data_IF_280245534238
#
_entry.id   IF_280245534238
#
_cell.length_a   1.000
_cell.length_b   1.000
_cell.length_c   1.000
_cell.angle_alpha   90.00
_cell.angle_beta   90.00
_cell.angle_gamma   90.00
#
_symmetry.space_group_name_H-M   'P 1'
#
loop_
_entity.id
_entity.type
_entity.pdbx_description
1 polymer ?
#
# COMPACT_ATOMS: atom_id res chain seq x y z
N UNK A 1 25.19 8.79 -2.17
CA UNK A 1 23.95 9.49 -2.81
C UNK A 1 23.96 10.95 -1.76
N UNK A 2 23.32 11.86 -2.24
CA UNK A 2 22.49 13.14 -1.74
C UNK A 2 21.31 12.64 -1.72
N UNK A 3 21.08 13.25 -0.29
CA UNK A 3 19.65 13.79 -0.07
C UNK A 3 19.34 14.83 -0.46
N UNK A 4 17.78 14.81 -1.20
CA UNK A 4 17.23 15.46 -1.92
C UNK A 4 16.83 17.23 -1.10
N UNK A 5 17.18 18.07 -1.60
CA UNK A 5 16.28 19.34 -0.81
C UNK A 5 15.07 19.43 -0.46
N UNK A 6 14.16 18.72 -1.00
CA UNK A 6 12.73 18.54 -0.74
C UNK A 6 12.78 18.16 0.21
N UNK A 7 13.07 16.90 0.39
CA UNK A 7 13.56 15.72 1.53
C UNK A 7 13.98 16.73 3.18
N UNK A 8 15.28 17.19 2.51
CA UNK A 8 15.57 17.85 3.65
C UNK A 8 14.79 18.92 4.49
N UNK A 9 13.88 19.84 3.28
CA UNK A 9 13.00 20.75 3.81
C UNK A 9 12.09 20.57 4.72
N UNK A 10 11.36 19.43 4.12
CA UNK A 10 10.48 18.59 5.03
C UNK A 10 10.74 18.04 6.38
N UNK A 11 11.92 17.03 6.06
CA UNK A 11 12.87 16.90 7.04
C UNK A 11 12.96 17.80 8.49
N UNK A 12 13.59 18.75 8.15
CA UNK A 12 13.77 20.20 8.30
C UNK A 12 12.26 20.68 9.58
N UNK A 13 11.51 21.15 8.32
CA UNK A 13 9.92 21.26 8.82
C UNK A 13 9.27 21.01 10.00
N UNK A 14 9.75 19.21 9.99
CA UNK A 14 8.80 17.96 10.75
C UNK A 14 9.80 18.71 12.37
N UNK A 15 11.48 18.59 12.36
CA UNK A 15 11.92 19.14 13.30
C UNK A 15 11.81 20.27 14.19
N UNK A 16 11.78 21.32 13.11
CA UNK A 16 11.25 23.07 13.91
C UNK A 16 9.62 22.54 14.59
N UNK A 17 8.94 21.76 13.95
CA UNK A 17 7.60 21.92 14.71
C UNK A 17 7.58 20.72 15.92
N UNK A 18 8.38 20.13 16.30
CA UNK A 18 8.69 19.19 17.36
C UNK A 18 9.65 20.08 18.17
N UNK A 19 10.49 20.81 18.14
CA UNK A 19 11.22 21.90 18.52
C UNK A 19 9.83 22.65 19.14
N UNK A 20 9.67 23.18 18.47
CA UNK A 20 7.58 24.72 18.49
C UNK A 20 7.37 23.57 19.81
N UNK A 21 6.44 22.04 19.40
CA UNK A 21 5.65 21.69 20.63
C UNK A 21 6.46 21.56 21.73
N UNK A 22 7.38 21.14 21.81
CA UNK A 22 8.24 21.65 22.80
C UNK A 22 8.65 22.64 23.92
N UNK A 23 8.54 23.92 23.64
CA UNK A 23 8.85 24.91 24.27
C UNK A 23 7.72 25.51 24.61
N UNK A 24 6.42 25.26 23.61
CA UNK A 24 4.67 25.55 24.14
C UNK A 24 4.24 24.38 25.05
N UNK A 25 5.11 23.50 25.10
CA UNK A 25 4.89 22.86 26.23
C UNK A 25 5.00 23.32 27.45
N UNK A 26 6.24 23.88 27.60
CA UNK A 26 7.43 24.09 28.67
C UNK A 26 6.83 25.52 28.97
N UNK A 27 6.17 26.11 28.30
CA UNK A 27 6.23 27.90 28.28
C UNK A 27 5.23 28.19 29.27
N UNK A 28 6.03 28.87 30.87
CA UNK A 28 4.53 29.21 31.96
C UNK A 28 4.12 30.06 31.71
N UNK A 29 4.50 31.01 30.87
CA UNK A 29 3.03 32.33 30.59
C UNK A 29 2.27 31.69 29.53
N UNK A 30 1.47 30.24 29.06
CA UNK A 30 0.55 30.26 28.29
C UNK A 30 -0.46 29.84 28.89
N UNK A 31 -1.76 30.39 28.34
CA UNK A 31 -2.89 29.60 29.19
C UNK A 31 -2.91 28.05 28.86
N UNK A 32 -3.62 26.99 29.57
CA UNK A 32 -3.65 25.75 29.57
C UNK A 32 -4.70 25.95 27.94
N UNK A 33 -5.77 26.49 28.15
CA UNK A 33 -6.26 26.01 26.74
C UNK A 33 -6.01 25.93 25.82
N UNK A 34 -4.83 27.79 25.71
CA UNK A 34 -4.68 28.08 24.10
C UNK A 34 -3.04 26.96 24.08
N UNK A 35 -2.67 26.27 25.44
CA UNK A 35 -1.18 25.36 24.95
C UNK A 35 -1.75 24.23 24.23
N UNK A 36 -3.20 24.03 24.47
CA UNK A 36 -3.92 22.52 24.05
C UNK A 36 -4.08 23.11 22.28
N UNK A 37 -5.16 24.01 22.46
CA UNK A 37 -5.00 24.71 20.98
C UNK A 37 -4.49 24.46 20.21
N UNK A 38 -2.68 24.94 20.57
CA UNK A 38 -2.14 24.80 19.63
C UNK A 38 -1.16 23.64 19.69
N UNK A 39 -0.91 23.12 19.94
CA UNK A 39 -0.69 21.71 20.53
C UNK A 39 -1.48 20.44 19.42
N UNK A 40 -2.44 20.92 19.22
CA UNK A 40 -3.75 20.28 18.54
C UNK A 40 -3.47 20.83 16.77
N UNK A 41 -3.39 21.76 16.62
CA UNK A 41 -3.14 22.30 15.39
C UNK A 41 -1.36 21.86 15.03
N UNK A 42 -0.63 21.94 15.69
CA UNK A 42 1.18 21.19 14.98
C UNK A 42 1.25 19.97 15.54
N UNK A 43 0.31 18.95 16.03
CA UNK A 43 0.06 17.90 15.89
C UNK A 43 -0.64 16.84 14.74
N UNK A 44 -1.64 18.38 13.88
CA UNK A 44 -2.64 18.22 12.25
C UNK A 44 -1.28 18.66 11.44
N UNK A 45 -0.23 19.51 11.62
CA UNK A 45 0.33 19.71 10.20
C UNK A 45 1.81 18.74 10.27
N UNK A 46 2.15 18.28 11.85
CA UNK A 46 2.74 17.49 11.70
C UNK A 46 2.81 16.30 10.85
N UNK A 47 0.99 15.45 10.72
CA UNK A 47 0.77 14.52 10.58
C UNK A 47 0.60 14.93 8.87
N UNK A 48 0.09 16.02 8.07
CA UNK A 48 0.82 16.00 7.15
C UNK A 48 1.44 15.82 5.93
N UNK A 49 2.59 16.68 7.02
CA UNK A 49 4.06 16.49 6.67
C UNK A 49 4.66 15.39 6.91
N UNK A 50 4.49 14.50 7.82
CA UNK A 50 4.85 12.66 7.95
C UNK A 50 4.09 12.41 6.54
N UNK A 51 3.10 12.18 6.09
CA UNK A 51 2.28 11.88 5.04
C UNK A 51 2.92 12.22 4.08
N UNK A 52 3.37 13.82 3.74
CA UNK A 52 4.28 13.90 2.84
C UNK A 52 5.27 13.54 2.47
N UNK A 53 6.27 13.18 3.47
CA UNK A 53 7.61 12.75 3.72
C UNK A 53 7.60 11.00 3.09
N UNK A 54 6.36 10.54 3.80
CA UNK A 54 6.09 9.09 3.44
C UNK A 54 5.87 8.52 1.92
N UNK A 55 5.01 10.00 1.09
CA UNK A 55 4.72 10.17 -0.39
C UNK A 55 5.96 10.70 -1.12
N UNK A 56 6.83 11.31 -0.71
CA UNK A 56 8.07 11.77 -1.85
C UNK A 56 9.10 10.56 -1.35
N UNK A 57 9.05 9.59 0.07
CA UNK A 57 10.17 8.82 -0.18
C UNK A 57 9.59 7.64 -0.77
N UNK A 58 8.29 7.29 -1.07
CA UNK A 58 7.81 6.43 -2.31
C UNK A 58 7.64 6.96 -3.44
N UNK A 59 7.62 8.20 -3.93
CA UNK A 59 7.70 8.26 -5.40
C UNK A 59 10.13 8.17 -6.26
N UNK A 60 10.25 8.64 -5.18
CA UNK A 60 11.94 8.06 -4.63
C UNK A 60 12.57 6.68 -5.26
N UNK A 61 11.89 5.77 -4.66
CA UNK A 61 12.28 4.71 -5.22
C UNK A 61 12.22 4.20 -6.97
N UNK A 62 13.10 5.00 -7.50
CA UNK A 62 13.48 4.86 -9.13
C UNK A 62 14.00 3.48 -9.53
N UNK A 63 13.66 2.70 -8.45
CA UNK A 63 14.44 1.10 -8.66
C UNK A 63 12.75 0.55 -8.83
N UNK A 64 12.97 -0.01 -9.81
CA UNK A 64 11.92 -0.76 -11.00
C UNK A 64 11.13 -1.67 -9.56
N UNK A 65 10.06 -1.07 -9.24
CA UNK A 65 9.02 -2.03 -8.65
C UNK A 65 8.63 -3.46 -8.91
N UNK A 66 9.54 -4.05 -8.44
CA UNK A 66 9.60 -5.84 -8.61
C UNK A 66 8.15 -6.10 -8.56
N UNK A 67 7.57 -6.74 -9.01
CA UNK A 67 6.70 -7.68 -8.10
C UNK A 67 6.84 -8.62 -7.11
N UNK A 68 6.22 -8.39 -6.00
CA UNK A 68 6.84 -9.27 -4.89
C UNK A 68 5.60 -10.57 -4.75
N UNK A 69 5.71 -11.93 -4.92
CA UNK A 69 5.30 -12.80 -4.28
C UNK A 69 6.03 -13.32 -2.95
N UNK A 70 4.92 -14.12 -2.35
CA UNK A 70 5.52 -14.88 -0.83
C UNK A 70 6.13 -16.52 -1.56
N UNK A 71 7.64 -16.62 -0.89
CA UNK A 71 8.14 -17.73 -1.37
C UNK A 71 7.69 -18.93 -1.36
N UNK A 72 6.79 -18.97 -0.40
CA UNK A 72 5.80 -20.30 -0.56
C UNK A 72 4.96 -20.35 -1.37
N UNK A 73 4.57 -19.22 -1.83
CA UNK A 73 3.76 -19.49 -2.95
C UNK A 73 4.62 -19.71 -4.57
N UNK A 74 5.80 -19.17 -4.70
CA UNK A 74 6.73 -19.00 -5.82
C UNK A 74 7.34 -20.56 -5.75
N UNK A 75 7.42 -21.29 -4.65
CA UNK A 75 8.24 -22.74 -4.20
C UNK A 75 7.46 -23.58 -4.60
N UNK A 76 5.90 -23.46 -4.48
CA UNK A 76 4.67 -24.23 -4.45
C UNK A 76 5.02 -24.87 -5.52
N UNK A 77 4.96 -26.39 -6.17
CA UNK A 77 5.00 -27.14 -7.38
C UNK A 77 3.46 -26.90 -7.51
N UNK A 78 2.55 -27.35 -6.92
CA UNK A 78 1.21 -27.23 -7.47
C UNK A 78 0.55 -25.89 -7.73
N UNK A 79 1.24 -25.16 -8.30
CA UNK A 79 0.82 -23.55 -8.77
C UNK A 79 1.92 -23.38 -9.93
N UNK A 80 1.30 -23.25 -11.15
CA UNK A 80 1.68 -23.29 -12.06
C UNK A 80 2.24 -21.75 -12.34
N UNK A 81 3.30 -21.26 -13.30
CA UNK A 81 4.43 -20.64 -13.70
C UNK A 81 3.11 -19.28 -14.26
N UNK A 82 2.20 -19.00 -14.78
CA UNK A 82 1.06 -18.48 -14.99
C UNK A 82 0.67 -17.48 -13.98
N UNK A 83 -0.03 -18.48 -13.43
CA UNK A 83 -0.79 -17.67 -12.10
C UNK A 83 0.82 -16.97 -11.10
N UNK A 84 1.79 -17.19 -11.11
CA UNK A 84 2.76 -16.50 -10.10
C UNK A 84 2.91 -15.44 -10.62
N UNK A 85 3.49 -14.91 -11.79
CA UNK A 85 3.17 -13.87 -12.51
C UNK A 85 2.41 -13.02 -12.44
N UNK A 86 0.87 -13.40 -12.51
CA UNK A 86 -0.35 -12.60 -12.51
C UNK A 86 -0.55 -12.42 -11.33
N UNK A 87 0.00 -12.56 -10.03
CA UNK A 87 0.02 -12.51 -8.89
C UNK A 87 0.92 -11.27 -8.83
N UNK A 88 2.65 -11.20 -8.96
CA UNK A 88 3.29 -10.53 -8.96
C UNK A 88 3.14 -8.94 -9.96
N UNK A 89 2.43 -9.04 -10.76
CA UNK A 89 2.02 -8.42 -11.74
C UNK A 89 0.98 -7.67 -11.15
N UNK A 90 0.20 -8.17 -10.61
CA UNK A 90 -1.44 -7.58 -9.81
C UNK A 90 -0.69 -6.91 -8.53
N UNK A 91 0.44 -7.34 -7.34
CA UNK A 91 1.57 -6.76 -6.62
C UNK A 91 1.88 -5.29 -7.11
N UNK A 92 2.42 -4.90 -7.99
CA UNK A 92 3.09 -4.26 -8.53
C UNK A 92 1.89 -2.81 -8.70
N UNK A 93 0.82 -2.97 -9.23
CA UNK A 93 -0.60 -2.05 -8.65
C UNK A 93 -1.31 -2.07 -7.52
N UNK A 94 -0.64 -2.41 -6.60
CA UNK A 94 -1.06 -2.29 -5.03
C UNK A 94 -0.97 -1.35 -4.42
N UNK A 95 -1.73 -1.06 -3.77
CA UNK A 95 -1.44 0.58 -2.70
C UNK A 95 -0.06 0.69 -1.86
N UNK A 96 0.22 1.87 -2.10
CA UNK A 96 1.94 1.58 -1.31
C UNK A 96 1.27 1.44 0.58
N UNK A 97 0.14 1.98 1.03
CA UNK A 97 -0.14 1.83 2.20
C UNK A 97 -0.79 0.95 2.71
N UNK A 98 -0.71 -0.21 1.46
CA UNK A 98 -1.01 -1.35 2.30
C UNK A 98 -0.96 -2.97 1.81
N UNK A 99 0.90 -2.27 1.92
CA UNK A 99 1.79 -3.49 1.59
C UNK A 99 1.91 -4.00 2.78
N UNK A 100 2.01 -3.66 4.17
CA UNK A 100 2.67 -4.07 5.41
C UNK A 100 1.45 -5.40 5.55
N UNK A 101 0.27 -5.72 5.32
CA UNK A 101 -0.35 -7.07 5.92
C UNK A 101 -1.01 -7.12 5.01
N UNK A 102 -1.92 -6.86 3.69
CA UNK A 102 -1.96 -7.69 2.71
C UNK A 102 -2.25 -6.51 1.39
N UNK A 103 -1.61 -6.66 0.36
CA UNK A 103 -1.68 -5.55 -0.78
C UNK A 103 -3.07 -5.79 -1.54
N UNK A 104 -4.07 -4.56 -1.37
CA UNK A 104 -5.23 -4.37 -2.63
C UNK A 104 -4.77 -3.24 -3.41
N UNK A 105 -5.64 -4.42 -5.18
CA UNK A 105 -5.22 -3.94 -5.74
C UNK A 105 -6.82 -3.55 -6.56
N UNK A 106 -7.07 -2.17 -7.62
CA UNK A 106 -7.99 -2.34 -8.08
C UNK A 106 -8.04 -2.44 -9.92
N UNK A 107 -6.79 -3.04 -10.16
CA UNK A 107 -6.37 -3.17 -11.53
C UNK A 107 -7.05 -3.65 -12.44
N UNK A 108 -7.56 -3.23 -13.64
CA UNK A 108 -8.52 -3.67 -14.90
C UNK A 108 -8.08 -4.68 -15.33
N UNK A 109 -8.93 -5.66 -15.50
CA UNK A 109 -8.78 -6.36 -16.31
C UNK A 109 -8.24 -6.75 -17.88
N UNK A 110 -8.78 -5.10 -18.51
CA UNK A 110 -7.79 -4.74 -19.97
C UNK A 110 -6.46 -4.24 -19.66
N UNK A 111 -5.98 -3.85 -18.02
CA UNK A 111 -4.22 -3.26 -17.97
C UNK A 111 -4.03 -4.80 -17.77
N UNK A 112 -4.46 -5.68 -17.31
CA UNK A 112 -3.46 -7.15 -16.74
C UNK A 112 -3.75 -7.92 -18.25
N UNK A 113 -4.77 -7.77 -19.05
CA UNK A 113 -4.12 -8.41 -20.12
C UNK A 113 -3.38 -7.76 -21.08
N UNK A 114 -2.78 -6.44 -21.36
CA UNK A 114 -2.12 -5.60 -21.42
C UNK A 114 -0.76 -6.59 -21.41
N UNK A 115 -0.29 -6.06 -19.58
CA UNK A 115 0.58 -6.35 -19.14
C UNK A 115 1.16 -8.05 -19.23
N UNK A 116 0.02 -8.66 -19.38
CA UNK A 116 0.46 -10.25 -19.59
C UNK A 116 0.27 -10.67 -20.75
N UNK A 117 0.17 -10.13 -21.57
CA UNK A 117 0.07 -10.75 -23.10
C UNK A 117 -0.62 -11.88 -23.49
N UNK A 118 -1.68 -12.23 -22.21
CA UNK A 118 -3.12 -13.18 -22.18
C UNK A 118 -4.32 -12.66 -22.90
N UNK A 119 -5.04 -13.25 -23.49
CA UNK A 119 -6.18 -13.32 -23.98
C UNK A 119 -7.18 -13.43 -22.45
N UNK A 120 -8.48 -12.94 -23.01
CA UNK A 120 -9.56 -12.43 -21.22
C UNK A 120 -9.87 -13.56 -20.53
N UNK A 121 -10.17 -14.91 -21.34
CA UNK A 121 -10.65 -15.99 -20.64
C UNK A 121 -9.66 -16.62 -20.27
N UNK A 122 -8.72 -16.64 -20.42
CA UNK A 122 -7.15 -17.43 -19.79
C UNK A 122 -7.07 -16.44 -18.77
N UNK A 123 -6.48 -15.40 -18.48
CA UNK A 123 -6.69 -14.52 -17.44
C UNK A 123 -7.36 -14.46 -16.55
N UNK A 124 -8.91 -14.57 -16.84
CA UNK A 124 -10.15 -15.02 -15.82
C UNK A 124 -9.67 -16.51 -15.44
N UNK A 125 -9.65 -17.40 -16.19
CA UNK A 125 -9.48 -18.58 -15.34
C UNK A 125 -7.96 -18.48 -14.37
N UNK A 126 -7.00 -18.01 -14.60
CA UNK A 126 -5.88 -17.98 -13.54
C UNK A 126 -6.38 -17.07 -12.68
N UNK A 127 -6.99 -16.21 -12.60
CA UNK A 127 -7.10 -15.35 -11.19
C UNK A 127 -8.34 -16.07 -10.54
N UNK A 128 -9.63 -17.20 -11.35
CA UNK A 128 -10.21 -17.78 -10.60
C UNK A 128 -9.40 -19.04 -9.83
N UNK A 129 -8.62 -19.68 -10.38
CA UNK A 129 -7.22 -20.45 -10.12
C UNK A 129 -6.96 -20.18 -8.80
N UNK A 130 -6.35 -18.55 -8.87
CA UNK A 130 -5.52 -18.25 -7.66
C UNK A 130 -6.48 -18.04 -6.29
N UNK A 131 -7.51 -17.48 -6.62
CA UNK A 131 -8.80 -17.46 -5.80
C UNK A 131 -9.19 -18.89 -4.98
N UNK A 132 -9.61 -19.44 -6.01
CA UNK A 132 -9.64 -20.93 -5.20
C UNK A 132 -8.48 -21.35 -4.85
N UNK A 133 -7.02 -21.45 -4.76
CA UNK A 133 -5.78 -21.83 -4.16
C UNK A 133 -5.62 -20.93 -2.81
N UNK A 134 -6.89 -19.74 -2.40
CA UNK A 134 -6.52 -18.84 -1.57
C UNK A 134 -5.40 -17.94 -1.59
N UNK A 135 -4.96 -18.25 -2.52
CA UNK A 135 -3.77 -17.13 -2.34
C UNK A 135 -4.53 -15.24 -2.92
N UNK A 136 -5.22 -15.29 -3.40
CA UNK A 136 -6.53 -13.72 -3.53
C UNK A 136 -7.48 -13.91 -2.96
N UNK A 137 -8.39 -13.16 -3.05
CA UNK A 137 -9.47 -13.00 -2.63
C UNK A 137 -10.15 -11.95 -3.58
N UNK A 138 -11.34 -11.93 -4.25
CA UNK A 138 -11.87 -10.56 -5.07
C UNK A 138 -13.39 -10.26 -4.50
N UNK A 139 -13.36 -9.08 -4.28
CA UNK A 139 -14.68 -8.36 -3.86
C UNK A 139 -15.36 -7.28 -5.13
N UNK A 140 -16.48 -7.83 -5.69
CA UNK A 140 -17.17 -7.22 -6.57
C UNK A 140 -17.54 -5.53 -5.95
N UNK A 141 -17.20 -4.32 -6.67
CA UNK A 141 -17.31 -2.95 -6.74
C UNK A 141 -19.02 -2.32 -6.89
N UNK A 142 -19.49 -2.94 -8.00
CA UNK A 142 -20.24 -2.49 -8.46
C UNK A 142 -20.23 -3.18 -10.26
N UNK A 143 -21.37 -2.39 -11.20
CA UNK A 143 -21.03 -2.49 -12.52
C UNK A 143 -20.44 -1.97 -13.37
N UNK A 144 -19.59 -2.04 -14.39
CA UNK A 144 -18.42 -1.41 -14.19
C UNK A 144 -16.86 -1.04 -13.74
N UNK A 145 -17.12 -1.29 -12.84
CA UNK A 145 -15.81 -1.08 -11.72
C UNK A 145 -15.02 -2.46 -11.99
N UNK A 146 -13.69 -2.02 -11.97
CA UNK A 146 -12.65 -3.31 -11.55
C UNK A 146 -12.55 -4.08 -9.86
N UNK A 147 -12.66 -5.00 -9.57
CA UNK A 147 -12.64 -5.74 -8.30
C UNK A 147 -11.72 -5.33 -7.91
N UNK A 148 -12.28 -5.03 -6.48
CA UNK A 148 -11.21 -5.07 -4.96
C UNK A 148 -10.78 -6.08 -5.14
N UNK A 149 -9.30 -6.56 -5.42
CA UNK A 149 -8.72 -7.81 -5.53
C UNK A 149 -7.93 -7.73 -3.98
N UNK A 150 -7.90 -8.47 -3.04
CA UNK A 150 -6.94 -8.67 -1.96
C UNK A 150 -5.52 -9.86 -2.38
N UNK A 151 -4.35 -9.48 -2.47
CA UNK A 151 -3.09 -10.06 -2.34
C UNK A 151 -2.90 -10.68 -1.06
N UNK A 152 -2.69 -12.15 -0.57
CA UNK A 152 -2.61 -12.57 0.58
C UNK A 152 -1.44 -13.05 0.31
N UNK A 153 -0.39 -12.64 2.09
CA UNK A 153 0.86 -13.48 2.08
C UNK A 153 0.78 -14.80 2.50
N UNK A 154 -0.03 -15.30 2.89
CA UNK A 154 -0.06 -16.91 3.32
C UNK A 154 -1.43 -17.50 2.31
N UNK A 155 -1.83 -18.47 2.40
CA UNK A 155 -2.92 -19.18 2.04
C UNK A 155 -4.03 -19.04 2.91
N UNK A 156 -5.16 -18.62 2.36
CA UNK A 156 -6.66 -18.88 3.31
C UNK A 156 -7.49 -19.43 2.77
N UNK A 157 -7.83 -20.46 3.79
CA UNK A 157 -8.79 -22.05 3.83
C UNK A 157 -10.44 -20.88 3.68
N UNK A 158 -11.34 -21.68 3.16
CA UNK A 158 -12.90 -21.13 3.17
C UNK A 158 -13.04 -21.16 4.39
N UNK A 159 -12.82 -21.54 5.51
CA UNK A 159 -13.22 -21.13 6.74
C UNK A 159 -13.15 -19.35 6.89
N UNK A 160 -11.80 -19.18 6.60
CA UNK A 160 -11.57 -17.54 6.42
C UNK A 160 -12.44 -16.67 6.03
N UNK A 161 -13.45 -17.17 5.36
CA UNK A 161 -14.32 -16.47 4.48
C UNK A 161 -15.45 -15.99 4.67
N UNK A 162 -16.07 -16.62 6.15
CA UNK A 162 -17.45 -15.93 6.82
C UNK A 162 -17.12 -14.58 7.66
N UNK A 163 -15.75 -14.54 8.38
CA UNK A 163 -15.59 -13.75 8.94
C UNK A 163 -15.41 -12.18 8.77
N UNK A 164 -15.83 -11.61 7.44
CA UNK A 164 -15.30 -10.64 6.61
C UNK A 164 -16.53 -9.72 5.54
#
# INVERSE_FOLDING_TARGET
>A
MSEMPELKDIRRDIREIEEVASQIKNADDVSPFEKKKLLTELKKVRRKLKIQEQREMAIFTDEPHYGKAPTKFLRDPRIPLQPKAIFSIMHTYANPKEFILNPKTFVSLKTLMKDTGMKRTQLIYWINFLEAQGWITKKRRGMNMSNNITLHWRKRYKKDKEEN
#
